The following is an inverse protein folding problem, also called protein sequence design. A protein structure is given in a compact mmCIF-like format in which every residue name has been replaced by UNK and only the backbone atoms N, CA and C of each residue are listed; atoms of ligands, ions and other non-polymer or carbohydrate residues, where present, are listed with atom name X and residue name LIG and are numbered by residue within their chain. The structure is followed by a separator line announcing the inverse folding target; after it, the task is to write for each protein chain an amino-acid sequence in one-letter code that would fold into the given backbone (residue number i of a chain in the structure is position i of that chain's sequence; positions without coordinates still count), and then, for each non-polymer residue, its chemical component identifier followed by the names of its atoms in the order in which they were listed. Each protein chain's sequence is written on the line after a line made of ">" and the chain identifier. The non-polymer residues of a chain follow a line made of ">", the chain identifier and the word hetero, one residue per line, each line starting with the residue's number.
data_IF_538308205461
#
_entry.id   IF_538308205461
#
_cell.length_a   1.000
_cell.length_b   1.000
_cell.length_c   1.000
_cell.angle_alpha   90.00
_cell.angle_beta   90.00
_cell.angle_gamma   90.00
#
_symmetry.space_group_name_H-M   'P 1'
#
loop_
_entity.id
_entity.type
_entity.pdbx_description
1 polymer ?
#
# COMPACT_ATOMS: atom_id res chain seq x y z
N UNK A 1 7.27 -14.46 -21.24
CA UNK A 1 6.84 -13.57 -22.20
C UNK A 1 6.66 -11.69 -21.51
N UNK A 2 6.75 -10.88 -23.00
CA UNK A 2 6.62 -9.47 -22.87
C UNK A 2 5.94 -9.01 -23.95
N UNK A 3 5.52 -7.47 -23.69
CA UNK A 3 5.26 -6.55 -24.66
C UNK A 3 6.28 -5.50 -24.08
N UNK A 4 6.86 -4.88 -25.41
CA UNK A 4 7.57 -3.77 -25.37
C UNK A 4 6.31 -2.66 -26.56
N UNK A 5 6.42 -1.72 -25.53
CA UNK A 5 5.69 -0.76 -26.56
C UNK A 5 6.52 0.93 -26.04
N UNK A 6 6.34 1.70 -27.82
CA UNK A 6 6.75 3.04 -27.69
C UNK A 6 6.08 3.79 -27.49
N UNK A 7 5.36 4.70 -26.43
CA UNK A 7 4.56 5.28 -26.17
C UNK A 7 4.77 6.69 -27.33
N UNK A 8 6.12 7.48 -27.75
CA UNK A 8 5.94 8.26 -28.02
C UNK A 8 7.46 8.28 -29.15
N UNK A 9 7.47 8.98 -30.53
CA UNK A 9 8.69 9.40 -31.25
C UNK A 9 8.76 10.87 -31.18
N UNK A 10 9.87 11.50 -30.69
CA UNK A 10 10.23 13.14 -30.66
C UNK A 10 11.73 13.47 -30.49
N UNK A 11 11.92 14.64 -31.31
CA UNK A 11 13.04 15.06 -31.70
C UNK A 11 14.08 15.11 -30.39
N UNK A 12 13.68 14.41 -29.44
CA UNK A 12 14.50 14.47 -28.05
C UNK A 12 14.71 13.05 -27.72
N UNK A 13 13.95 11.61 -28.56
CA UNK A 13 14.35 10.16 -28.27
C UNK A 13 13.09 9.40 -28.36
N UNK A 14 13.13 8.37 -28.10
CA UNK A 14 11.82 7.18 -27.96
C UNK A 14 11.65 6.94 -26.56
N UNK A 15 10.78 6.92 -25.99
CA UNK A 15 10.06 6.17 -24.87
C UNK A 15 9.36 5.16 -24.89
N UNK A 16 10.21 4.26 -24.93
CA UNK A 16 9.70 2.79 -24.58
C UNK A 16 9.19 2.57 -22.77
N UNK A 17 8.14 1.69 -23.20
CA UNK A 17 7.34 1.05 -21.98
C UNK A 17 7.91 -1.04 -21.79
N UNK A 18 8.40 -1.01 -20.85
CA UNK A 18 8.50 -2.69 -21.23
C UNK A 18 7.60 -3.51 -19.74
N UNK A 19 6.33 -4.18 -20.23
CA UNK A 19 5.84 -5.15 -18.97
C UNK A 19 6.38 -6.47 -19.26
N UNK A 20 7.21 -7.14 -18.76
CA UNK A 20 7.53 -8.44 -18.38
C UNK A 20 6.71 -9.13 -17.84
N UNK A 21 6.12 -10.59 -18.11
CA UNK A 21 5.03 -11.36 -17.10
C UNK A 21 5.67 -12.53 -17.82
N UNK A 22 6.62 -13.37 -16.51
CA UNK A 22 6.71 -14.52 -16.92
C UNK A 22 5.27 -15.48 -16.22
N UNK A 23 5.10 -16.53 -16.66
CA UNK A 23 4.98 -17.87 -15.96
C UNK A 23 5.71 -18.40 -14.98
N UNK A 24 5.06 -18.45 -13.76
CA UNK A 24 5.81 -18.37 -12.42
C UNK A 24 6.38 -20.34 -12.96
N UNK A 25 7.99 -20.59 -12.90
CA UNK A 25 8.35 -21.45 -13.38
C UNK A 25 8.57 -22.39 -12.14
N UNK A 26 8.64 -21.40 -10.96
CA UNK A 26 9.02 -21.65 -9.48
C UNK A 26 7.93 -22.75 -9.31
N UNK A 27 8.04 -23.51 -8.79
CA UNK A 27 6.44 -24.08 -8.09
C UNK A 27 5.73 -23.23 -6.64
N UNK A 28 5.86 -22.14 -7.18
CA UNK A 28 5.38 -20.91 -5.92
C UNK A 28 3.86 -21.87 -5.97
N UNK A 29 3.19 -21.90 -4.43
CA UNK A 29 1.75 -22.11 -4.40
C UNK A 29 1.15 -21.45 -4.49
N UNK A 30 0.02 -21.56 -5.53
CA UNK A 30 -0.88 -20.19 -5.76
C UNK A 30 -1.11 -19.58 -4.49
N UNK A 31 -1.44 -17.69 -4.22
CA UNK A 31 -1.28 -17.17 -3.61
C UNK A 31 -2.46 -18.22 -2.27
N UNK A 32 -3.47 -18.18 -3.11
CA UNK A 32 -4.91 -19.04 -1.87
C UNK A 32 -4.00 -20.31 -1.56
N UNK A 33 -3.58 -21.11 -1.78
CA UNK A 33 -2.81 -22.34 -1.21
C UNK A 33 -1.35 -22.28 -0.29
N UNK A 34 -1.11 -21.19 -0.29
CA UNK A 34 0.12 -20.47 0.33
C UNK A 34 -0.21 -20.34 1.55
N UNK A 35 -1.57 -19.29 1.56
CA UNK A 35 -2.26 -18.51 3.00
C UNK A 35 -2.86 -20.13 3.49
N UNK A 36 -3.61 -21.13 2.65
CA UNK A 36 -4.32 -21.95 3.31
C UNK A 36 -3.05 -22.51 4.27
N UNK A 37 -1.81 -23.20 3.39
CA UNK A 37 -0.97 -23.91 4.51
C UNK A 37 -0.66 -23.12 5.39
N UNK A 38 -0.35 -21.81 5.35
CA UNK A 38 0.04 -20.79 6.64
C UNK A 38 -1.07 -20.93 7.45
N UNK A 39 -1.95 -21.27 7.55
CA UNK A 39 -3.35 -21.24 7.97
C UNK A 39 -3.22 -22.80 8.81
N UNK A 40 -2.76 -23.99 8.10
CA UNK A 40 -2.80 -25.36 8.47
C UNK A 40 -1.64 -25.67 9.58
N UNK A 41 -0.39 -24.71 9.26
CA UNK A 41 0.91 -25.29 9.66
C UNK A 41 0.85 -24.40 10.80
N UNK A 42 -0.42 -23.85 11.53
CA UNK A 42 -0.50 -22.94 12.85
C UNK A 42 -0.66 -24.01 13.76
N UNK A 43 -0.11 -23.56 14.92
CA UNK A 43 -1.06 -24.52 16.45
C UNK A 43 -2.50 -24.21 16.87
N UNK A 44 -3.64 -25.97 16.34
CA UNK A 44 -4.76 -25.01 16.87
C UNK A 44 -4.74 -24.50 18.16
N UNK A 45 -6.10 -23.87 17.65
CA UNK A 45 -6.52 -22.56 18.75
C UNK A 45 -6.88 -22.87 19.94
N UNK A 46 -6.36 -22.34 21.09
CA UNK A 46 -6.82 -23.09 22.37
C UNK A 46 -8.23 -22.20 23.04
N UNK A 47 -8.91 -23.47 24.05
CA UNK A 47 -9.65 -23.46 25.23
C UNK A 47 -9.73 -23.53 26.03
N UNK A 48 -9.78 -22.07 26.60
CA UNK A 48 -9.36 -21.66 28.16
C UNK A 48 -10.83 -22.15 28.45
N UNK A 49 -10.53 -22.91 29.74
CA UNK A 49 -11.70 -23.73 30.77
C UNK A 49 -11.57 -22.48 31.69
N UNK A 50 -13.03 -21.51 31.87
CA UNK A 50 -12.94 -20.65 32.68
C UNK A 50 -14.30 -20.78 33.64
N UNK A 51 -13.79 -22.12 34.30
CA UNK A 51 -14.84 -22.30 35.64
C UNK A 51 -15.86 -23.48 35.11
N UNK A 52 -16.84 -23.58 35.82
CA UNK A 52 -18.02 -24.60 35.31
C UNK A 52 -19.05 -24.41 34.00
N UNK A 53 -19.01 -23.14 33.74
CA UNK A 53 -20.56 -22.91 32.84
C UNK A 53 -19.45 -22.79 31.29
N UNK A 54 -20.11 -23.27 30.65
CA UNK A 54 -19.47 -23.58 29.48
C UNK A 54 -18.93 -21.46 28.48
N UNK A 55 -20.24 -20.85 28.67
CA UNK A 55 -20.23 -19.93 28.50
C UNK A 55 -19.08 -18.38 28.82
N UNK A 56 -18.92 -19.16 30.00
CA UNK A 56 -17.29 -18.34 30.73
C UNK A 56 -15.93 -18.86 29.73
N UNK A 57 -16.04 -19.61 28.65
CA UNK A 57 -14.88 -20.23 28.47
C UNK A 57 -14.30 -19.50 27.21
N UNK A 58 -12.97 -19.04 27.23
CA UNK A 58 -12.56 -18.54 25.84
C UNK A 58 -11.83 -19.33 25.08
N UNK A 59 -11.64 -19.18 23.82
CA UNK A 59 -11.18 -19.50 22.94
C UNK A 59 -11.08 -18.54 21.83
N UNK A 60 -9.57 -18.76 21.27
CA UNK A 60 -8.93 -18.28 20.18
C UNK A 60 -9.32 -18.53 18.94
N UNK A 61 -10.70 -18.80 18.43
CA UNK A 61 -11.62 -19.09 17.43
C UNK A 61 -12.08 -17.72 17.44
N UNK A 62 -13.07 -17.86 16.17
CA UNK A 62 -14.15 -16.26 16.06
C UNK A 62 -15.14 -17.14 16.65
N UNK A 63 -15.30 -16.05 18.02
CA UNK A 63 -17.15 -16.59 18.63
C UNK A 63 -17.71 -15.78 18.31
N UNK A 64 -18.80 -16.47 18.29
CA UNK A 64 -20.12 -16.49 17.30
C UNK A 64 -21.06 -15.91 17.86
N UNK A 65 -20.65 -16.07 19.59
CA UNK A 65 -21.96 -15.81 20.21
C UNK A 65 -22.94 -14.23 20.19
N UNK A 66 -21.96 -13.10 20.23
CA UNK A 66 -22.21 -11.92 20.15
C UNK A 66 -21.75 -11.12 18.72
N UNK A 67 -21.98 -11.73 17.73
CA UNK A 67 -21.25 -11.35 16.50
C UNK A 67 -22.62 -10.93 15.15
N UNK A 68 -22.56 -10.18 14.86
CA UNK A 68 -23.30 -9.34 13.59
C UNK A 68 -23.63 -10.28 12.90
N UNK A 69 -24.61 -10.57 11.76
CA UNK A 69 -25.11 -11.91 11.24
C UNK A 69 -24.39 -11.31 9.82
N UNK A 70 -23.91 -10.31 9.48
CA UNK A 70 -22.93 -9.90 8.64
C UNK A 70 -21.29 -9.61 8.61
N UNK A 71 -21.02 -10.08 10.14
CA UNK A 71 -19.28 -9.49 10.33
C UNK A 71 -18.56 -10.18 9.59
N UNK A 72 -17.20 -9.75 9.52
CA UNK A 72 -16.20 -9.85 8.76
C UNK A 72 -14.93 -10.17 10.26
N UNK A 73 -14.47 -11.28 9.86
CA UNK A 73 -13.41 -11.62 10.84
C UNK A 73 -11.75 -10.97 10.06
N UNK A 74 -10.89 -10.33 10.38
CA UNK A 74 -9.78 -9.99 10.39
C UNK A 74 -8.73 -11.00 10.85
N UNK A 75 -8.02 -11.36 9.76
CA UNK A 75 -6.71 -12.47 10.09
C UNK A 75 -5.55 -11.80 10.46
N UNK A 76 -4.66 -11.27 11.07
CA UNK A 76 -3.44 -10.76 10.72
C UNK A 76 -2.50 -11.84 10.93
N UNK A 77 -1.31 -11.48 10.00
CA UNK A 77 -0.31 -12.65 9.99
C UNK A 77 1.58 -12.26 9.31
N UNK A 78 1.83 -11.57 10.62
CA UNK A 78 2.77 -11.37 10.56
C UNK A 78 4.47 -12.05 10.87
N UNK A 79 5.76 -12.02 10.16
CA UNK A 79 6.62 -12.72 10.64
C UNK A 79 7.07 -12.91 11.94
N UNK A 80 6.44 -11.89 12.90
CA UNK A 80 6.81 -11.93 14.52
C UNK A 80 5.99 -13.17 14.61
N UNK A 81 4.96 -13.55 14.21
CA UNK A 81 3.85 -14.55 14.82
C UNK A 81 4.16 -15.55 14.49
N UNK A 82 4.91 -16.29 14.10
CA UNK A 82 5.29 -17.52 13.23
C UNK A 82 5.44 -18.28 14.64
N UNK A 83 4.39 -19.68 15.07
CA UNK A 83 4.65 -20.74 15.85
C UNK A 83 3.30 -20.08 17.10
N UNK A 84 2.20 -18.93 16.68
CA UNK A 84 1.65 -18.56 17.42
C UNK A 84 0.23 -18.80 16.89
N UNK A 85 -0.90 -19.31 17.96
CA UNK A 85 -2.16 -19.51 17.33
C UNK A 85 -2.61 -18.40 16.36
N UNK A 86 -3.58 -18.41 15.28
CA UNK A 86 -4.07 -17.38 14.82
C UNK A 86 -5.29 -16.38 15.60
N UNK A 87 -5.19 -15.33 15.61
CA UNK A 87 -6.04 -14.29 16.37
C UNK A 87 -7.11 -13.93 15.30
N UNK A 88 -8.00 -13.74 15.68
CA UNK A 88 -9.27 -13.45 15.13
C UNK A 88 -10.27 -12.02 15.47
N UNK A 89 -9.81 -10.96 14.65
CA UNK A 89 -10.56 -9.74 15.27
C UNK A 89 -11.91 -9.21 14.55
N UNK A 90 -13.15 -8.98 15.25
CA UNK A 90 -14.44 -9.14 14.63
C UNK A 90 -14.06 -7.45 13.70
N UNK A 91 -14.30 -7.46 12.36
CA UNK A 91 -14.51 -6.02 12.04
C UNK A 91 -16.02 -6.14 11.91
N UNK A 92 -16.52 -4.64 12.73
CA UNK A 92 -17.58 -3.99 13.15
C UNK A 92 -18.51 -4.28 11.67
N UNK A 93 -19.72 -4.60 11.65
CA UNK A 93 -20.48 -4.30 9.86
C UNK A 93 -21.30 -2.89 10.43
N UNK A 94 -19.79 -2.10 9.34
CA UNK A 94 -20.19 -0.61 9.59
C UNK A 94 -19.34 0.59 9.49
N UNK A 95 -18.45 -0.81 9.76
CA UNK A 95 -17.03 0.45 9.79
C UNK A 95 -16.28 -0.52 8.35
N UNK A 96 -16.67 -0.22 7.28
CA UNK A 96 -15.79 0.08 6.22
C UNK A 96 -14.86 1.12 6.58
N UNK A 97 -13.23 0.39 6.79
CA UNK A 97 -12.39 1.20 7.01
C UNK A 97 -12.37 2.10 6.06
N UNK A 98 -12.73 3.51 6.87
CA UNK A 98 -12.57 4.62 6.07
C UNK A 98 -11.11 4.87 5.27
N UNK A 99 -10.70 3.76 4.65
CA UNK A 99 -9.43 3.79 3.54
C UNK A 99 -10.03 4.13 2.32
N UNK A 100 -11.12 4.01 2.09
CA UNK A 100 -12.10 4.39 0.75
C UNK A 100 -11.73 6.13 0.52
N UNK A 101 -11.71 6.96 1.76
CA UNK A 101 -11.86 8.21 1.44
C UNK A 101 -10.13 8.79 1.82
N UNK A 102 -9.30 7.99 2.03
CA UNK A 102 -7.88 8.18 2.04
C UNK A 102 -7.25 8.87 0.55
N UNK A 103 -6.97 9.85 0.44
CA UNK A 103 -6.43 10.77 -0.83
C UNK A 103 -5.54 11.07 -0.89
N UNK A 104 -4.22 11.22 -2.11
CA UNK A 104 -3.11 11.62 -2.08
C UNK A 104 -2.94 12.75 -2.40
N UNK A 105 -2.29 13.93 -1.99
CA UNK A 105 -2.14 15.05 -2.99
C UNK A 105 -0.37 15.23 -3.06
N UNK A 106 -0.18 15.83 -4.44
CA UNK A 106 1.10 15.92 -4.79
C UNK A 106 1.57 17.36 -4.70
N UNK A 107 2.51 17.65 -4.40
CA UNK A 107 3.48 19.16 -4.35
C UNK A 107 4.54 19.15 -4.88
N UNK A 108 4.88 20.56 -5.18
CA UNK A 108 6.57 20.27 -6.06
C UNK A 108 6.68 21.87 -6.54
N UNK A 109 7.79 22.02 -7.43
CA UNK A 109 8.37 23.25 -7.57
C UNK A 109 7.38 23.77 -9.09
N UNK A 110 6.08 22.57 -9.57
CA UNK A 110 6.03 23.14 -10.67
C UNK A 110 4.26 23.68 -10.15
N UNK A 111 3.95 23.64 -9.13
CA UNK A 111 2.88 24.03 -8.60
C UNK A 111 2.91 24.65 -7.18
N UNK A 112 4.40 25.54 -7.46
CA UNK A 112 4.51 26.66 -6.17
C UNK A 112 4.59 25.74 -4.94
N UNK A 113 4.77 24.88 -4.53
CA UNK A 113 4.86 23.47 -3.58
C UNK A 113 2.95 23.80 -2.91
N UNK A 114 1.94 24.14 -3.92
CA UNK A 114 0.54 23.77 -3.36
C UNK A 114 0.26 22.38 -3.22
N UNK A 115 -0.82 21.92 -2.53
CA UNK A 115 -1.32 20.33 -2.91
C UNK A 115 -2.27 20.75 -4.03
N UNK A 116 -1.67 19.24 -4.98
CA UNK A 116 -2.34 19.24 -6.09
C UNK A 116 -3.08 17.49 -5.97
N UNK A 117 -4.35 17.55 -6.06
CA UNK A 117 -4.72 16.36 -5.63
C UNK A 117 -4.90 14.95 -6.81
N UNK A 118 -4.52 13.77 -6.48
CA UNK A 118 -3.74 12.48 -7.35
C UNK A 118 -5.11 12.04 -7.65
N UNK A 119 -5.51 11.89 -8.69
CA UNK A 119 -6.68 10.87 -9.16
C UNK A 119 -6.25 9.10 -8.97
N UNK A 120 -7.53 8.61 -8.64
CA UNK A 120 -7.93 7.48 -8.24
C UNK A 120 -7.09 6.59 -9.36
N UNK A 121 -6.39 5.73 -9.42
CA UNK A 121 -6.00 5.05 -10.66
C UNK A 121 -6.97 3.34 -10.88
N UNK A 122 -6.45 2.58 -12.16
CA UNK A 122 -7.80 1.68 -12.07
C UNK A 122 -7.16 0.61 -11.15
N UNK A 123 -6.28 0.40 -10.17
CA UNK A 123 -6.46 -0.84 -9.23
C UNK A 123 -6.52 -0.09 -7.72
N UNK A 124 -7.30 -0.33 -6.94
CA UNK A 124 -7.61 0.26 -5.48
C UNK A 124 -6.56 0.37 -4.87
N UNK A 125 -6.32 1.63 -3.92
CA UNK A 125 -5.10 1.96 -3.10
C UNK A 125 -3.84 2.45 -4.38
N UNK A 126 -4.02 2.35 -5.52
CA UNK A 126 -2.82 3.52 -6.57
C UNK A 126 -3.61 4.86 -6.86
N UNK A 127 -3.03 5.73 -6.68
CA UNK A 127 -3.15 7.05 -6.70
C UNK A 127 -2.10 7.81 -8.37
N UNK A 128 -2.78 8.07 -9.17
CA UNK A 128 -1.87 9.16 -10.26
C UNK A 128 -2.19 10.87 -10.55
N UNK A 129 -0.92 10.98 -10.65
CA UNK A 129 -1.09 12.36 -11.10
C UNK A 129 0.05 12.27 -12.95
N UNK A 130 -0.47 13.42 -13.39
CA UNK A 130 0.56 13.78 -14.74
C UNK A 130 0.95 15.04 -14.57
N UNK A 131 2.07 15.49 -14.08
CA UNK A 131 2.83 16.55 -14.02
C UNK A 131 3.82 17.50 -15.50
N UNK A 132 3.88 18.38 -14.84
CA UNK A 132 5.01 18.78 -16.69
C UNK A 132 6.20 19.18 -15.79
N UNK A 133 7.32 18.76 -16.57
CA UNK A 133 8.82 19.31 -15.86
C UNK A 133 8.67 20.87 -16.43
N UNK A 134 9.34 21.23 -15.12
CA UNK A 134 9.25 23.10 -15.17
C UNK A 134 10.30 23.27 -16.23
N UNK A 135 10.47 24.57 -16.59
CA UNK A 135 11.53 25.09 -17.59
C UNK A 135 12.61 25.21 -17.36
N UNK A 136 13.17 24.73 -15.98
CA UNK A 136 14.42 24.64 -15.42
C UNK A 136 15.11 22.72 -15.72
N UNK A 137 14.23 22.27 -16.78
CA UNK A 137 14.12 21.00 -16.05
C UNK A 137 14.49 19.68 -15.16
N UNK A 138 14.16 20.21 -14.33
CA UNK A 138 14.58 19.70 -12.56
C UNK A 138 13.13 20.39 -12.16
N UNK A 139 12.27 18.70 -11.86
CA UNK A 139 10.82 18.59 -11.33
C UNK A 139 11.44 18.38 -10.03
N UNK A 140 11.01 18.43 -8.73
CA UNK A 140 10.94 18.72 -7.50
C UNK A 140 9.71 18.32 -6.71
N UNK A 141 9.57 17.30 -6.29
CA UNK A 141 8.20 17.21 -5.34
C UNK A 141 8.32 15.96 -4.13
N UNK A 142 6.89 15.91 -3.59
CA UNK A 142 6.94 15.16 -2.53
C UNK A 142 5.08 14.86 -2.47
N UNK A 143 4.69 13.62 -1.42
CA UNK A 143 3.29 13.82 -1.66
C UNK A 143 2.92 14.23 -0.20
N UNK A 144 1.13 14.06 0.41
CA UNK A 144 0.89 14.23 1.58
C UNK A 144 -0.51 13.04 1.11
N UNK A 145 -0.55 12.89 2.91
CA UNK A 145 -2.10 12.07 2.91
C UNK A 145 -2.78 13.13 3.39
N UNK A 146 -4.35 13.10 2.46
CA UNK A 146 -5.27 13.38 3.36
C UNK A 146 -5.06 15.29 2.92
N UNK A 147 -4.34 15.72 2.20
CA UNK A 147 -4.08 17.07 1.71
C UNK A 147 -3.48 17.79 3.56
N UNK A 148 -3.28 16.87 4.47
CA UNK A 148 -2.51 17.35 5.27
C UNK A 148 -1.12 17.46 5.69
N UNK A 149 -0.64 18.49 5.53
CA UNK A 149 0.58 19.37 5.63
C UNK A 149 1.39 18.88 6.88
N UNK A 150 1.13 18.18 7.51
CA UNK A 150 1.58 17.16 8.71
C UNK A 150 1.84 16.06 8.24
N UNK A 151 1.25 15.31 7.51
CA UNK A 151 1.19 14.13 6.90
C UNK A 151 2.28 14.11 5.52
N UNK A 152 3.42 14.39 5.60
CA UNK A 152 4.19 14.34 4.82
C UNK A 152 4.83 12.75 4.60
N UNK A 153 4.85 12.40 2.53
CA UNK A 153 6.04 11.04 2.26
C UNK A 153 6.82 11.88 1.56
N UNK A 154 8.06 11.33 1.47
CA UNK A 154 8.80 11.42 0.99
C UNK A 154 9.88 10.52 1.13
N UNK A 155 11.32 10.79 0.25
CA UNK A 155 12.17 10.11 0.06
C UNK A 155 12.71 9.75 1.31
N UNK A 156 14.14 8.92 1.42
CA UNK A 156 15.05 8.93 2.98
C UNK A 156 15.85 9.73 2.69
N UNK A 157 16.62 9.85 1.99
CA UNK A 157 17.75 10.71 1.17
C UNK A 157 16.94 12.14 0.63
N UNK A 158 17.66 12.98 0.89
CA UNK A 158 17.27 14.44 0.26
C UNK A 158 17.80 14.40 -1.46
N UNK A 159 17.03 15.30 -1.77
CA UNK A 159 16.67 15.65 -3.47
C UNK A 159 17.47 13.95 -4.10
N UNK A 160 16.55 13.39 -3.73
CA UNK A 160 16.49 11.64 -3.97
C UNK A 160 15.89 11.19 -5.76
N UNK A 161 16.73 11.19 -6.55
CA UNK A 161 16.93 10.67 -7.98
C UNK A 161 16.13 9.33 -8.15
N UNK A 162 16.38 8.79 -7.35
CA UNK A 162 16.17 6.95 -6.61
C UNK A 162 14.50 6.86 -6.95
N UNK A 163 14.10 5.57 -7.77
CA UNK A 163 12.30 5.47 -7.55
C UNK A 163 12.50 4.34 -6.54
N UNK A 164 13.37 3.85 -6.00
CA UNK A 164 13.26 3.02 -5.53
C UNK A 164 13.69 2.90 -3.60
N UNK A 165 14.23 4.24 -3.73
CA UNK A 165 14.27 4.41 -2.54
C UNK A 165 13.49 4.63 -1.40
N UNK A 166 14.08 3.87 -0.13
CA UNK A 166 12.44 4.02 0.97
C UNK A 166 12.21 5.13 0.91
N UNK A 167 10.81 4.84 1.62
CA UNK A 167 9.34 6.18 1.60
C UNK A 167 9.50 6.43 2.86
N UNK A 168 9.74 7.52 3.67
CA UNK A 168 9.29 7.90 4.69
C UNK A 168 7.93 8.49 5.07
N UNK A 169 7.26 8.74 6.56
CA UNK A 169 6.23 8.95 6.67
C UNK A 169 5.28 7.98 6.45
N UNK A 170 3.88 8.46 6.71
CA UNK A 170 3.37 9.97 7.14
C UNK A 170 4.21 10.49 8.16
N UNK A 171 4.81 11.48 8.04
CA UNK A 171 4.94 11.87 9.12
C UNK A 171 5.46 13.54 8.99
N UNK A 172 5.06 14.66 10.33
CA UNK A 172 5.47 15.87 10.37
C UNK A 172 7.06 16.24 10.18
N UNK A 173 7.45 17.39 9.87
CA UNK A 173 8.59 17.92 9.65
C UNK A 173 9.45 17.27 8.55
N UNK A 174 8.87 16.85 7.82
CA UNK A 174 9.45 15.38 6.69
C UNK A 174 9.90 16.45 5.40
N UNK A 175 11.02 17.11 5.32
CA UNK A 175 11.37 18.02 3.99
C UNK A 175 12.06 17.40 2.90
N UNK A 176 12.41 16.21 2.67
CA UNK A 176 13.08 15.52 1.78
C UNK A 176 12.16 15.66 0.22
N UNK A 177 12.47 15.61 -0.64
CA UNK A 177 11.77 15.32 -1.99
C UNK A 177 12.87 14.90 -3.01
N UNK A 178 11.46 14.26 -4.03
CA UNK A 178 12.37 13.61 -5.27
C UNK A 178 12.45 14.58 -5.93
N UNK A 179 13.43 14.15 -7.04
CA UNK A 179 14.06 14.74 -8.33
C UNK A 179 14.17 14.59 -9.43
N UNK A 180 13.40 14.68 -10.73
CA UNK A 180 13.32 13.64 -11.44
C UNK A 180 13.79 15.32 -12.62
N UNK A 181 14.75 14.80 -13.50
CA UNK A 181 15.85 15.59 -14.29
C UNK A 181 15.47 15.31 -16.04
N UNK A 182 14.58 15.87 -16.61
CA UNK A 182 14.12 15.43 -17.64
C UNK A 182 14.22 16.96 -18.75
N UNK A 183 14.51 17.10 -20.07
CA UNK A 183 13.97 18.21 -20.75
C UNK A 183 12.65 18.49 -20.64
N UNK A 184 12.27 20.27 -20.70
CA UNK A 184 11.66 20.83 -19.86
C UNK A 184 10.34 20.60 -20.99
N UNK A 185 8.55 20.84 -20.27
CA UNK A 185 7.85 20.72 -21.16
C UNK A 185 7.34 19.04 -21.56
N UNK A 186 7.83 18.20 -20.72
CA UNK A 186 7.18 16.77 -20.67
C UNK A 186 6.78 16.30 -19.80
#
# INVERSE_FOLDING_TARGET
>A
QGHSQVSSFGFGGTNGHGIFWGQDYEHSLPPAKAIQKKILDRPPPEVRVMGKNPDDWEADFPDWRNVPKDAKFTVRMGPSDVGQPLRYEIVEAGVDDDDDDTFYTISGNYNGWEDDKMEAGDIPGVHQAIVDVPSSGVLEFRFHKDADTEKVLCPDEAACERKTAPILGPAKDLTNKWVVNAPPNR
#
